data_IF_947127948993
#
_entry.id   IF_947127948993
#
_cell.length_a   1.000
_cell.length_b   1.000
_cell.length_c   1.000
_cell.angle_alpha   90.00
_cell.angle_beta   90.00
_cell.angle_gamma   90.00
#
_symmetry.space_group_name_H-M   'P 1'
#
loop_
_entity.id
_entity.type
_entity.pdbx_description
1 polymer ?
#
# COMPACT_ATOMS: atom_id res chain seq x y z
N UNK A 1 -3.84 -34.81 -13.82
CA UNK A 1 -4.06 -33.86 -12.64
C UNK A 1 -3.27 -32.76 -13.23
N UNK A 2 -3.34 -31.04 -13.97
CA UNK A 2 -2.28 -30.40 -14.28
C UNK A 2 -1.82 -29.86 -12.64
N UNK A 3 -0.61 -29.86 -12.65
CA UNK A 3 0.25 -29.60 -11.56
C UNK A 3 -0.30 -27.68 -10.91
N UNK A 4 -0.64 -27.72 -9.85
CA UNK A 4 -1.54 -26.79 -9.26
C UNK A 4 0.59 -25.19 -9.99
N UNK A 5 0.02 -24.33 -10.51
CA UNK A 5 0.48 -23.42 -10.99
C UNK A 5 0.36 -21.79 -10.18
N UNK A 6 1.58 -21.82 -9.48
CA UNK A 6 1.02 -20.59 -8.60
C UNK A 6 1.87 -19.52 -9.62
N UNK A 7 1.24 -18.42 -9.87
CA UNK A 7 1.68 -17.26 -10.43
C UNK A 7 2.24 -16.27 -9.46
N UNK A 8 3.45 -15.75 -9.79
CA UNK A 8 4.21 -15.30 -8.76
C UNK A 8 4.36 -13.39 -9.42
N UNK A 9 4.48 -12.42 -8.98
CA UNK A 9 4.88 -11.39 -9.69
C UNK A 9 5.73 -10.31 -8.46
N UNK A 10 5.72 -8.70 -9.21
CA UNK A 10 6.28 -8.01 -8.43
C UNK A 10 5.57 -6.48 -8.84
N UNK A 11 5.69 -5.85 -7.13
CA UNK A 11 5.18 -4.80 -7.23
C UNK A 11 6.04 -3.55 -6.77
N UNK A 12 6.54 -2.97 -7.74
CA UNK A 12 7.25 -1.16 -6.92
C UNK A 12 6.19 0.00 -6.88
N UNK A 13 6.14 0.01 -5.44
CA UNK A 13 5.12 1.45 -5.28
C UNK A 13 5.64 2.55 -5.29
N UNK A 14 5.27 4.48 -6.09
CA UNK A 14 5.93 5.19 -5.50
C UNK A 14 4.93 5.94 -5.31
N UNK A 15 5.27 6.84 -4.18
CA UNK A 15 4.52 8.42 -3.76
C UNK A 15 4.73 9.19 -4.71
N UNK A 16 3.94 9.88 -5.50
CA UNK A 16 4.44 11.13 -5.85
C UNK A 16 5.44 12.15 -5.67
N UNK A 17 6.08 13.00 -5.90
CA UNK A 17 6.90 13.68 -5.83
C UNK A 17 6.26 15.27 -4.97
N UNK A 18 6.95 15.67 -4.14
CA UNK A 18 6.54 16.70 -3.28
C UNK A 18 6.04 17.59 -3.99
N UNK A 19 4.98 18.50 -3.52
CA UNK A 19 3.90 19.48 -4.15
C UNK A 19 3.98 20.57 -2.91
N UNK A 20 3.58 21.93 -3.37
CA UNK A 20 3.79 23.26 -2.92
C UNK A 20 2.87 22.85 -1.30
N UNK A 21 1.86 21.89 -1.52
CA UNK A 21 0.54 22.15 -0.23
C UNK A 21 1.50 20.44 0.33
N UNK A 22 2.36 20.06 -0.16
CA UNK A 22 2.85 19.37 1.29
C UNK A 22 4.28 20.07 1.84
N UNK A 23 4.87 20.99 1.37
CA UNK A 23 5.35 21.81 2.43
C UNK A 23 4.86 22.70 3.21
N UNK A 24 3.60 23.10 2.58
CA UNK A 24 2.39 23.92 3.47
C UNK A 24 1.67 23.12 4.17
N UNK A 25 2.03 22.00 4.87
CA UNK A 25 1.28 20.86 5.60
C UNK A 25 -0.32 21.10 5.08
N UNK A 26 -0.53 21.17 3.83
CA UNK A 26 -1.69 21.70 3.40
C UNK A 26 -2.95 20.00 2.96
N UNK A 27 -4.03 19.50 3.06
CA UNK A 27 -4.12 18.37 3.16
C UNK A 27 -4.65 18.29 1.68
N UNK A 28 -4.66 17.49 0.74
CA UNK A 28 -4.76 17.81 -0.69
C UNK A 28 -6.14 16.72 -1.11
N UNK A 29 -5.71 15.79 -1.09
CA UNK A 29 -6.76 14.93 -1.31
C UNK A 29 -7.12 14.34 -2.85
N UNK A 30 -7.96 14.63 -3.37
CA UNK A 30 -8.56 14.74 -4.85
C UNK A 30 -7.90 16.40 -5.65
N UNK A 31 -7.46 16.95 -4.81
CA UNK A 31 -7.53 18.66 -5.20
C UNK A 31 -5.83 18.10 -6.03
N UNK A 32 -6.10 18.68 -7.41
CA UNK A 32 -5.08 18.37 -8.79
C UNK A 32 -4.07 19.33 -8.65
N UNK A 33 -2.72 19.37 -7.99
CA UNK A 33 -2.10 20.00 -8.01
C UNK A 33 -0.70 19.51 -8.39
N UNK A 34 0.14 20.84 -8.59
CA UNK A 34 1.64 20.23 -9.55
C UNK A 34 2.58 19.88 -8.55
N UNK A 35 3.38 19.51 -9.32
CA UNK A 35 4.94 18.90 -8.45
C UNK A 35 5.39 20.15 -8.24
N UNK A 36 6.24 20.72 -7.09
CA UNK A 36 6.75 21.71 -6.70
C UNK A 36 8.23 21.17 -7.49
N UNK A 37 9.09 22.62 -7.23
CA UNK A 37 10.49 22.16 -8.26
C UNK A 37 11.26 21.44 -7.84
N UNK A 38 11.25 20.79 -6.10
CA UNK A 38 12.00 19.92 -5.56
C UNK A 38 11.06 18.75 -5.76
N UNK A 39 9.98 18.49 -6.10
CA UNK A 39 9.31 17.53 -6.61
C UNK A 39 9.90 17.08 -8.02
N UNK A 40 9.47 17.80 -8.91
CA UNK A 40 10.33 17.00 -10.31
C UNK A 40 11.68 17.13 -9.96
N UNK A 41 12.63 17.84 -9.33
CA UNK A 41 13.92 16.92 -8.93
C UNK A 41 14.08 15.58 -8.48
N UNK A 42 12.87 15.67 -7.15
CA UNK A 42 13.31 14.23 -6.68
C UNK A 42 12.07 12.78 -7.74
N UNK A 43 11.56 13.45 -8.39
CA UNK A 43 11.05 12.53 -9.51
C UNK A 43 12.08 11.85 -10.94
N UNK A 44 13.10 13.17 -10.96
CA UNK A 44 14.18 13.00 -11.87
C UNK A 44 15.08 12.66 -11.41
N UNK A 45 15.56 12.56 -9.88
CA UNK A 45 16.28 11.66 -9.14
C UNK A 45 16.17 10.32 -9.23
N UNK A 46 15.03 9.88 -9.14
CA UNK A 46 14.47 8.24 -9.16
C UNK A 46 14.86 8.14 -10.06
N UNK A 47 14.14 8.62 -11.75
CA UNK A 47 14.47 8.16 -12.95
C UNK A 47 15.75 7.44 -12.96
N UNK A 48 16.73 8.34 -12.64
CA UNK A 48 18.09 7.53 -12.90
C UNK A 48 18.18 5.92 -11.99
N UNK A 49 17.50 5.64 -11.44
CA UNK A 49 17.14 4.36 -10.15
C UNK A 49 16.32 3.47 -11.02
N UNK A 50 15.60 4.13 -11.33
CA UNK A 50 14.10 2.97 -11.89
C UNK A 50 13.88 3.30 -13.79
N UNK A 51 14.62 4.18 -14.18
CA UNK A 51 14.33 4.50 -15.43
C UNK A 51 14.82 3.09 -16.28
N UNK A 52 15.85 2.29 -16.00
CA UNK A 52 16.44 0.91 -17.02
C UNK A 52 15.04 -0.07 -16.14
N UNK A 53 14.34 -0.08 -15.53
CA UNK A 53 13.45 -1.19 -15.52
C UNK A 53 12.20 -1.15 -16.90
N UNK A 54 11.88 -2.41 -16.75
CA UNK A 54 11.11 -2.90 -18.27
C UNK A 54 10.01 -3.27 -17.39
N UNK A 55 8.81 -2.58 -16.71
CA UNK A 55 7.95 -3.35 -16.48
C UNK A 55 6.50 -3.88 -17.04
N UNK A 56 6.39 -4.93 -17.17
CA UNK A 56 4.92 -5.64 -17.91
C UNK A 56 4.16 -4.93 -17.65
N UNK A 57 3.43 -3.95 -16.64
CA UNK A 57 2.57 -2.92 -16.35
C UNK A 57 3.18 -1.47 -15.79
N UNK A 58 2.55 -0.44 -16.02
CA UNK A 58 2.51 0.51 -15.37
C UNK A 58 1.42 1.40 -15.26
N UNK A 59 1.55 2.08 -14.04
CA UNK A 59 0.07 2.41 -13.61
C UNK A 59 0.43 3.39 -12.69
N UNK A 60 -0.62 4.64 -13.02
CA UNK A 60 -0.51 5.48 -12.00
C UNK A 60 -1.90 6.42 -11.98
N UNK A 61 -1.78 6.58 -10.37
CA UNK A 61 -2.98 7.78 -10.26
C UNK A 61 -3.16 8.99 -11.44
N UNK A 62 -4.21 8.84 -12.08
CA UNK A 62 -4.62 10.55 -12.98
C UNK A 62 -4.41 11.64 -12.39
N UNK A 63 -4.30 11.78 -10.82
CA UNK A 63 -4.29 13.30 -10.55
C UNK A 63 -2.45 13.48 -10.73
N UNK A 64 -2.41 14.99 -11.20
CA UNK A 64 -0.92 15.73 -11.96
C UNK A 64 -0.15 15.08 -11.26
N UNK A 65 0.42 15.21 -9.78
CA UNK A 65 1.21 14.80 -9.47
C UNK A 65 1.67 13.53 -9.29
N UNK A 66 0.91 12.59 -9.43
CA UNK A 66 1.52 11.00 -9.43
C UNK A 66 1.47 10.95 -10.80
N UNK A 67 0.53 11.39 -11.86
CA UNK A 67 1.33 11.23 -13.19
C UNK A 67 2.41 11.76 -13.65
N UNK A 68 2.37 12.94 -12.82
CA UNK A 68 3.81 14.19 -13.91
C UNK A 68 5.09 13.24 -12.77
N UNK A 69 4.90 12.60 -11.79
CA UNK A 69 6.23 11.80 -11.37
C UNK A 69 6.30 10.47 -12.29
N UNK A 70 4.79 9.59 -12.79
CA UNK A 70 5.46 8.57 -13.36
C UNK A 70 5.95 9.27 -14.68
N UNK A 71 5.65 10.09 -15.21
CA UNK A 71 6.23 10.73 -16.57
C UNK A 71 7.55 10.68 -17.01
N UNK A 72 7.81 11.60 -15.45
CA UNK A 72 8.97 11.76 -15.43
C UNK A 72 10.30 10.39 -14.83
N UNK A 73 9.88 9.55 -14.39
CA UNK A 73 10.76 8.29 -14.67
C UNK A 73 11.14 8.01 -16.10
N UNK A 74 9.97 7.79 -17.08
CA UNK A 74 10.76 7.89 -18.58
C UNK A 74 10.68 6.66 -19.18
N UNK A 75 9.98 5.72 -18.09
CA UNK A 75 9.83 4.30 -18.78
C UNK A 75 9.67 3.54 -20.23
N UNK A 76 9.86 2.62 -20.74
CA UNK A 76 9.48 2.95 -22.09
C UNK A 76 8.04 1.83 -22.59
N UNK A 77 7.44 1.18 -21.17
CA UNK A 77 6.66 0.75 -21.00
C UNK A 77 5.05 1.95 -20.88
N UNK A 78 4.27 1.47 -21.90
CA UNK A 78 3.09 2.92 -21.73
C UNK A 78 2.73 2.97 -20.47
N UNK A 79 2.31 4.41 -20.26
CA UNK A 79 1.28 4.28 -19.08
C UNK A 79 -0.26 4.14 -18.89
N UNK A 80 -0.40 3.73 -18.09
CA UNK A 80 -2.16 4.01 -17.83
C UNK A 80 -2.41 4.76 -16.62
N UNK A 81 -3.62 5.22 -16.70
CA UNK A 81 -4.38 5.85 -15.55
C UNK A 81 -5.49 5.32 -15.42
N UNK A 82 -5.19 5.51 -13.94
CA UNK A 82 -6.62 4.43 -13.26
C UNK A 82 -6.74 5.55 -11.93
N UNK A 83 -8.25 5.73 -11.71
CA UNK A 83 -8.95 6.86 -10.47
C UNK A 83 -9.18 5.98 -9.71
N UNK A 84 -8.51 4.78 -9.26
CA UNK A 84 -8.70 3.95 -8.22
C UNK A 84 -7.30 4.19 -7.50
N UNK A 85 -6.66 4.44 -7.87
CA UNK A 85 -5.48 5.20 -7.34
C UNK A 85 -5.26 6.25 -6.82
N UNK A 86 -6.10 7.16 -6.93
CA UNK A 86 -6.40 8.21 -6.13
C UNK A 86 -5.43 8.63 -4.60
N UNK A 87 -5.52 9.68 -3.94
CA UNK A 87 -5.06 10.10 -2.63
C UNK A 87 -6.77 9.42 -2.25
N UNK A 88 -6.55 9.30 -0.74
CA UNK A 88 -8.30 9.96 0.24
C UNK A 88 -8.80 10.94 -0.28
N UNK A 89 -10.12 10.96 -0.90
CA UNK A 89 -10.99 12.12 -0.67
C UNK A 89 -11.18 12.88 0.46
N UNK A 90 -10.85 14.01 0.71
CA UNK A 90 -11.12 14.25 1.93
C UNK A 90 -12.25 15.62 2.30
N UNK A 91 -12.65 16.08 0.87
CA UNK A 91 -14.49 16.50 1.19
C UNK A 91 -14.20 17.93 1.02
N UNK A 92 -14.55 18.26 2.16
CA UNK A 92 -14.78 19.99 2.60
C UNK A 92 -12.85 20.34 3.17
N UNK A 93 -12.13 19.45 3.66
CA UNK A 93 -11.14 19.11 4.14
C UNK A 93 -9.86 19.66 3.24
N UNK A 94 -10.48 18.91 1.65
CA UNK A 94 -9.42 19.02 0.66
C UNK A 94 -9.15 20.96 0.24
N UNK A 95 -7.72 21.31 1.06
CA UNK A 95 -6.77 22.46 0.63
C UNK A 95 -7.08 23.46 2.03
N UNK A 96 -7.55 22.43 3.22
CA UNK A 96 -7.34 22.84 4.53
C UNK A 96 -6.23 22.31 4.95
N UNK A 97 -5.69 23.42 6.35
CA UNK A 97 -4.57 22.93 7.38
C UNK A 97 -4.84 21.31 7.92
N UNK A 98 -3.39 20.36 7.59
CA UNK A 98 -4.07 19.41 8.84
C UNK A 98 -4.58 19.32 9.69
N UNK A 99 -3.80 19.97 10.48
CA UNK A 99 -4.49 20.47 11.97
C UNK A 99 -6.42 20.27 12.06
N UNK A 100 -7.04 21.01 11.21
CA UNK A 100 -7.88 21.22 10.57
C UNK A 100 -9.11 20.17 10.76
N UNK A 101 -8.14 18.78 9.66
CA UNK A 101 -8.85 17.54 9.41
C UNK A 101 -8.41 16.88 11.23
N UNK A 102 -7.35 17.17 11.45
CA UNK A 102 -7.28 15.94 13.05
C UNK A 102 -8.37 16.42 13.94
N UNK A 103 -8.74 17.58 13.88
CA UNK A 103 -9.74 18.32 14.87
C UNK A 103 -10.73 17.19 14.81
N UNK A 104 -11.77 17.71 13.19
CA UNK A 104 -12.49 16.71 12.75
C UNK A 104 -12.76 15.47 12.65
N UNK A 105 -11.48 14.41 12.34
CA UNK A 105 -11.19 13.30 12.64
C UNK A 105 -11.32 12.88 13.73
N UNK A 106 -10.48 13.41 15.15
CA UNK A 106 -10.38 12.74 16.12
C UNK A 106 -12.12 13.40 16.82
N UNK A 107 -13.13 14.43 16.43
CA UNK A 107 -14.13 14.77 17.32
C UNK A 107 -15.36 13.69 16.49
N UNK A 108 -15.31 13.23 15.28
CA UNK A 108 -15.69 11.93 14.83
C UNK A 108 -15.82 10.77 15.19
N UNK A 109 -14.42 10.53 15.54
CA UNK A 109 -14.25 9.46 16.16
C UNK A 109 -14.48 9.26 17.66
N UNK A 110 -14.52 10.18 18.50
CA UNK A 110 -15.12 10.22 20.17
C UNK A 110 -16.71 10.35 19.77
N UNK A 111 -17.47 11.29 18.48
CA UNK A 111 -18.91 10.36 18.56
C UNK A 111 -19.81 9.27 18.22
N UNK A 112 -18.63 8.52 17.65
CA UNK A 112 -19.09 7.52 16.84
C UNK A 112 -19.86 7.73 15.93
N UNK A 113 -19.35 8.55 14.95
CA UNK A 113 -19.69 8.78 13.93
C UNK A 113 -19.43 8.08 12.46
N UNK A 114 -18.57 7.64 13.01
CA UNK A 114 -17.64 6.38 11.80
C UNK A 114 -17.69 7.14 10.39
N UNK A 115 -18.54 6.12 9.41
CA UNK A 115 -18.28 6.61 8.03
C UNK A 115 -19.30 7.60 7.75
N UNK A 116 -20.57 7.81 8.77
CA UNK A 116 -21.04 9.04 7.99
C UNK A 116 -20.65 10.01 8.25
N UNK A 117 -20.34 10.68 9.68
CA UNK A 117 -19.27 11.93 9.35
C UNK A 117 -18.65 12.18 8.54
N UNK A 118 -17.33 11.22 8.21
CA UNK A 118 -16.87 11.27 6.35
C UNK A 118 -17.42 11.83 5.29
N UNK A 119 -18.92 10.71 5.41
CA UNK A 119 -19.68 11.49 4.72
C UNK A 119 -20.32 12.72 4.15
N UNK A 120 -20.61 12.89 5.59
CA UNK A 120 -21.63 14.24 6.05
C UNK A 120 -20.86 15.25 5.22
N UNK A 121 -19.50 15.39 5.32
CA UNK A 121 -18.28 16.59 4.72
C UNK A 121 -17.96 16.18 3.09
N UNK A 122 -18.27 15.30 2.75
CA UNK A 122 -18.44 14.75 1.67
C UNK A 122 -16.61 13.87 1.45
N UNK A 123 -16.36 13.46 2.46
CA UNK A 123 -15.01 12.75 2.28
C UNK A 123 -15.45 10.96 2.09
N UNK A 124 -14.44 10.66 1.75
CA UNK A 124 -14.36 8.94 1.64
C UNK A 124 -13.72 8.69 3.06
N UNK A 125 -14.65 7.77 3.60
CA UNK A 125 -14.41 6.87 4.51
C UNK A 125 -12.95 6.21 4.37
N UNK A 126 -13.00 5.48 5.49
CA UNK A 126 -11.66 4.39 5.59
C UNK A 126 -11.81 3.32 4.74
N UNK A 127 -13.37 2.70 4.86
CA UNK A 127 -14.12 1.38 4.02
C UNK A 127 -14.21 1.90 2.33
N UNK A 128 -14.32 3.36 1.91
CA UNK A 128 -14.69 3.76 0.10
C UNK A 128 -13.17 3.28 -0.07
N UNK A 129 -11.80 3.73 0.61
CA UNK A 129 -10.66 3.76 0.36
C UNK A 129 -10.06 2.30 -0.29
N UNK A 130 -10.67 0.99 0.93
CA UNK A 130 -10.35 0.28 1.45
C UNK A 130 -11.28 -0.78 0.13
N UNK A 131 -12.64 -0.30 -0.43
CA UNK A 131 -13.02 -1.19 -1.63
C UNK A 131 -12.56 -1.15 -2.71
N UNK A 132 -11.77 0.32 -3.24
CA UNK A 132 -11.44 0.68 -4.27
C UNK A 132 -10.42 -0.05 -4.80
N UNK A 133 -9.12 0.01 -3.53
CA UNK A 133 -7.88 0.01 -3.23
C UNK A 133 -8.06 -1.81 -3.69
N UNK A 134 -8.95 -3.06 -3.31
CA UNK A 134 -9.11 -4.10 -3.39
C UNK A 134 -9.59 -4.32 -4.35
N UNK A 135 -10.95 -3.53 -5.13
CA UNK A 135 -11.19 -3.81 -6.60
C UNK A 135 -10.40 -3.94 -7.51
N UNK A 136 -9.25 -2.48 -7.47
CA UNK A 136 -7.88 -2.64 -7.90
C UNK A 136 -7.04 -3.63 -7.73
N UNK A 137 -6.77 -4.40 -6.56
CA UNK A 137 -6.03 -5.33 -6.62
C UNK A 137 -6.67 -6.81 -7.04
N UNK A 138 -7.95 -6.95 -6.81
CA UNK A 138 -8.50 -8.05 -7.48
C UNK A 138 -8.23 -8.03 -9.00
N UNK A 139 -8.54 -6.91 -9.80
CA UNK A 139 -8.14 -6.54 -11.27
C UNK A 139 -7.27 -6.85 -11.49
N UNK A 140 -6.26 -6.88 -11.16
CA UNK A 140 -4.17 -6.72 -11.12
C UNK A 140 -3.77 -7.77 -10.99
N UNK A 141 -4.23 -8.75 -10.36
CA UNK A 141 -4.80 -10.19 -9.85
C UNK A 141 -4.66 -10.89 -11.15
N UNK A 142 -5.75 -10.75 -11.49
CA UNK A 142 -6.62 -11.03 -12.75
C UNK A 142 -6.13 -11.03 -14.00
N UNK A 143 -5.56 -9.71 -14.25
CA UNK A 143 -4.56 -9.34 -15.33
C UNK A 143 -2.90 -10.41 -15.20
N UNK A 144 -2.44 -10.35 -13.73
CA UNK A 144 -1.36 -11.15 -13.68
C UNK A 144 -2.00 -12.77 -13.78
N UNK A 145 -3.02 -13.00 -13.83
CA UNK A 145 -3.00 -14.58 -14.32
C UNK A 145 -2.92 -14.86 -15.92
N UNK A 146 -3.91 -13.99 -16.36
CA UNK A 146 -3.91 -14.16 -17.95
C UNK A 146 -2.87 -13.59 -18.70
N UNK A 147 -1.65 -13.20 -17.95
CA UNK A 147 -0.21 -12.78 -18.67
C UNK A 147 0.82 -13.88 -18.63
N UNK A 148 0.24 -14.97 -18.48
CA UNK A 148 1.77 -16.28 -19.53
C UNK A 148 2.14 -15.41 -20.37
N UNK A 149 2.76 -14.73 -20.95
CA UNK A 149 2.72 -14.41 -21.93
C UNK A 149 3.87 -15.93 -22.42
N UNK A 150 3.90 -15.48 -23.82
CA UNK A 150 4.22 -16.64 -24.43
C UNK A 150 5.70 -16.90 -24.35
N UNK A 151 6.37 -15.91 -23.81
CA UNK A 151 8.25 -15.82 -23.77
C UNK A 151 8.30 -16.14 -22.47
N UNK A 152 8.38 -16.65 -21.31
CA UNK A 152 9.04 -16.16 -19.71
C UNK A 152 8.42 -17.08 -18.78
N UNK A 153 8.11 -18.26 -19.29
CA UNK A 153 7.51 -18.94 -18.12
C UNK A 153 8.10 -20.26 -18.16
N UNK A 154 9.58 -20.60 -17.76
CA UNK A 154 10.39 -21.61 -17.20
C UNK A 154 9.80 -22.01 -15.91
N UNK A 155 8.97 -22.98 -15.28
CA UNK A 155 8.74 -23.64 -14.22
C UNK A 155 9.88 -23.43 -13.05
N UNK A 156 9.85 -22.58 -12.35
CA UNK A 156 10.93 -22.41 -11.08
C UNK A 156 10.48 -22.83 -9.65
N UNK A 157 11.31 -23.72 -9.32
CA UNK A 157 11.23 -24.20 -8.19
C UNK A 157 11.10 -22.85 -7.07
N UNK A 158 10.13 -22.94 -5.54
CA UNK A 158 10.27 -22.26 -5.12
C UNK A 158 11.37 -21.50 -4.25
N UNK A 159 12.79 -22.46 -4.22
CA UNK A 159 14.18 -21.67 -3.94
C UNK A 159 14.89 -21.15 -5.17
N UNK A 160 14.73 -20.86 -6.07
CA UNK A 160 14.78 -20.12 -7.35
C UNK A 160 13.56 -18.36 -7.69
N UNK A 161 12.54 -19.03 -6.95
CA UNK A 161 11.59 -17.77 -6.95
C UNK A 161 12.01 -16.70 -7.08
N UNK A 162 11.94 -15.59 -7.37
CA UNK A 162 12.13 -13.76 -7.52
C UNK A 162 13.72 -14.11 -7.42
N UNK A 163 14.69 -14.55 -8.15
CA UNK A 163 16.27 -14.70 -8.28
C UNK A 163 16.22 -14.76 -10.22
N UNK A 164 15.47 -13.86 -10.94
CA UNK A 164 15.56 -14.04 -12.05
C UNK A 164 15.16 -12.75 -12.61
N UNK A 165 16.47 -12.10 -13.02
CA UNK A 165 16.76 -10.58 -13.81
C UNK A 165 15.90 -9.61 -14.19
N UNK A 166 14.37 -10.08 -13.63
CA UNK A 166 13.52 -9.02 -14.31
C UNK A 166 14.01 -8.11 -13.37
N UNK A 167 13.93 -7.47 -12.13
CA UNK A 167 13.92 -6.19 -11.15
C UNK A 167 15.29 -6.49 -10.37
N UNK A 168 16.35 -6.91 -10.03
CA UNK A 168 17.36 -7.12 -9.11
C UNK A 168 16.46 -7.20 -7.58
N UNK A 169 15.71 -7.92 -7.45
CA UNK A 169 15.03 -8.06 -6.22
C UNK A 169 15.36 -9.45 -5.87
N UNK A 170 15.91 -9.11 -4.54
CA UNK A 170 16.25 -10.02 -3.52
C UNK A 170 15.23 -11.51 -3.36
N UNK A 171 15.70 -12.91 -3.84
CA UNK A 171 14.85 -13.92 -3.80
C UNK A 171 14.10 -14.31 -2.96
N UNK A 172 12.59 -15.28 -2.81
CA UNK A 172 11.96 -15.33 -2.30
C UNK A 172 12.26 -15.87 -0.38
N UNK A 173 11.86 -15.01 0.72
CA UNK A 173 12.87 -15.76 1.84
C UNK A 173 12.03 -17.14 2.18
N UNK A 174 13.29 -18.02 2.83
CA UNK A 174 13.18 -19.17 2.97
C UNK A 174 11.39 -19.49 4.12
N UNK A 175 11.39 -18.26 4.78
CA UNK A 175 10.26 -18.53 5.94
C UNK A 175 8.78 -18.47 5.23
N UNK A 176 8.61 -18.14 4.00
CA UNK A 176 7.80 -17.75 2.61
C UNK A 176 7.36 -19.14 2.27
N UNK A 177 8.88 -19.60 1.41
CA UNK A 177 8.68 -20.74 0.56
C UNK A 177 8.05 -21.80 1.11
N UNK A 178 7.83 -22.08 2.86
CA UNK A 178 6.89 -22.84 3.56
C UNK A 178 6.21 -23.25 3.38
N UNK A 179 5.13 -21.69 3.01
CA UNK A 179 3.57 -21.86 2.43
C UNK A 179 3.49 -23.05 1.07
N UNK A 180 4.32 -23.00 0.35
CA UNK A 180 4.04 -23.68 -0.63
C UNK A 180 3.98 -25.24 -1.12
N UNK A 181 4.07 -26.02 -1.57
CA UNK A 181 4.42 -27.45 -2.07
C UNK A 181 5.87 -27.56 -2.11
N UNK A 182 6.09 -28.73 -2.41
CA UNK A 182 7.65 -29.12 -2.34
C UNK A 182 7.57 -29.37 -4.32
N UNK A 183 6.50 -29.46 -4.70
CA UNK A 183 6.19 -29.78 -5.99
C UNK A 183 5.13 -28.69 -6.88
N UNK A 184 5.35 -27.82 -6.22
CA UNK A 184 4.56 -26.84 -6.76
C UNK A 184 5.33 -25.79 -7.89
N UNK A 185 4.92 -25.56 -8.60
CA UNK A 185 5.48 -24.82 -9.79
C UNK A 185 5.28 -23.82 -10.21
N UNK A 186 6.07 -22.82 -10.13
CA UNK A 186 5.73 -21.04 -10.39
C UNK A 186 5.75 -20.84 -11.55
N UNK A 187 4.60 -19.92 -12.07
CA UNK A 187 4.67 -18.83 -13.76
C UNK A 187 5.21 -17.45 -13.28
N UNK A 188 6.21 -16.29 -13.75
CA UNK A 188 6.03 -14.94 -13.58
C UNK A 188 4.95 -14.45 -14.35
N UNK A 189 4.05 -13.97 -13.65
CA UNK A 189 3.25 -12.90 -14.15
C UNK A 189 3.63 -11.67 -14.21
N UNK A 190 4.74 -11.35 -14.21
CA UNK A 190 5.14 -9.33 -14.22
C UNK A 190 5.78 -9.15 -13.04
N UNK A 191 6.11 -7.68 -13.48
CA UNK A 191 6.80 -6.55 -12.92
C UNK A 191 5.67 -5.11 -13.20
N UNK A 192 5.45 -5.10 -12.18
CA UNK A 192 4.20 -3.90 -11.78
C UNK A 192 5.02 -2.67 -11.36
N UNK A 193 4.63 -1.48 -12.16
CA UNK A 193 5.22 -0.03 -11.56
C UNK A 193 4.42 0.46 -11.50
N UNK A 194 3.76 1.25 -9.69
CA UNK A 194 2.70 2.12 -9.77
C UNK A 194 2.92 3.65 -8.60
N UNK A 195 2.33 4.28 -9.71
CA UNK A 195 3.10 5.52 -9.29
C UNK A 195 1.52 6.02 -8.17
N UNK A 196 1.55 6.21 -7.07
CA UNK A 196 0.26 6.89 -6.57
C UNK A 196 0.62 7.65 -4.90
N UNK A 197 0.03 8.01 -3.95
CA UNK A 197 -0.35 8.95 -2.93
C UNK A 197 -0.75 7.96 -1.81
N UNK A 198 0.26 9.00 -0.79
CA UNK A 198 0.57 8.27 0.34
C UNK A 198 -0.66 7.32 1.53
N UNK A 199 -1.69 8.05 1.21
CA UNK A 199 -2.48 7.21 2.43
C UNK A 199 -3.67 6.18 0.97
N UNK A 200 -3.43 5.82 -0.35
CA UNK A 200 -3.99 5.23 -0.99
C UNK A 200 -2.76 3.90 -0.66
N UNK A 201 -1.44 4.03 -1.01
CA UNK A 201 -0.53 3.00 -0.74
C UNK A 201 -0.45 2.58 0.70
N UNK A 202 -0.68 3.39 1.70
CA UNK A 202 -0.74 2.78 2.90
C UNK A 202 -2.31 1.94 2.99
N UNK A 203 -3.18 1.88 2.53
CA UNK A 203 -4.33 1.00 2.55
C UNK A 203 -3.79 -0.03 1.59
N UNK A 204 -3.15 0.01 0.62
CA UNK A 204 -2.71 -1.10 -0.14
C UNK A 204 -1.93 -1.80 0.40
N UNK A 205 -0.72 -1.62 1.31
CA UNK A 205 0.23 -2.21 1.91
C UNK A 205 -0.75 -2.93 3.36
N UNK A 206 -1.64 -2.30 3.81
CA UNK A 206 -2.31 -3.17 4.89
C UNK A 206 -3.17 -4.19 4.44
N UNK A 207 -3.98 -4.31 3.29
CA UNK A 207 -4.36 -5.22 2.43
C UNK A 207 -2.90 -6.25 2.74
N UNK A 208 -1.97 -5.87 1.75
CA UNK A 208 -1.25 -6.80 1.67
C UNK A 208 -0.54 -7.47 2.92
N UNK A 209 -0.38 -6.90 4.25
CA UNK A 209 0.19 -7.05 5.37
C UNK A 209 -0.52 -7.69 5.67
N UNK A 210 -2.11 -7.38 6.81
CA UNK A 210 -2.69 -8.04 6.93
C UNK A 210 -3.78 -9.24 6.82
N UNK A 211 -4.18 -8.81 5.45
CA UNK A 211 -5.46 -9.80 4.83
C UNK A 211 -5.22 -10.90 4.12
N UNK A 212 -3.92 -10.87 3.87
CA UNK A 212 -2.87 -11.80 3.14
C UNK A 212 -3.11 -13.26 3.44
N UNK A 213 -3.93 -14.58 3.27
CA UNK A 213 -3.08 -15.53 3.62
C UNK A 213 -1.68 -15.93 4.83
N UNK A 214 -1.11 -15.20 3.77
CA UNK A 214 0.38 -15.07 4.33
C UNK A 214 1.04 -13.60 4.05
N UNK A 215 1.67 -13.27 4.87
CA UNK A 215 2.62 -12.32 4.72
C UNK A 215 4.14 -12.18 5.60
N UNK A 216 4.92 -11.23 4.87
CA UNK A 216 6.40 -11.78 5.73
C UNK A 216 6.71 -10.20 5.22
N UNK A 217 8.02 -9.81 6.16
CA UNK A 217 8.53 -8.40 6.20
C UNK A 217 7.95 -7.63 6.23
N UNK A 218 6.56 -7.22 6.29
CA UNK A 218 6.06 -5.71 6.44
C UNK A 218 6.29 -5.37 7.90
N UNK A 219 7.28 -4.18 7.92
CA UNK A 219 7.51 -3.39 9.20
C UNK A 219 6.25 -3.21 9.87
N UNK A 220 6.12 -3.29 11.46
CA UNK A 220 5.56 -2.73 12.35
C UNK A 220 3.97 -1.38 12.01
N UNK A 221 5.14 -0.62 11.21
CA UNK A 221 4.70 0.90 11.37
C UNK A 221 4.54 0.75 9.99
N UNK A 222 4.46 0.03 9.18
CA UNK A 222 3.57 0.01 7.53
C UNK A 222 2.32 0.07 7.73
N UNK A 223 1.48 -0.26 8.54
CA UNK A 223 0.41 -0.20 9.33
C UNK A 223 -0.18 1.38 9.21
N UNK A 224 0.73 2.44 9.99
CA UNK A 224 0.45 3.87 10.32
C UNK A 224 1.14 5.15 9.82
N UNK A 225 1.94 4.56 9.01
CA UNK A 225 3.15 5.32 8.08
C UNK A 225 2.76 5.45 7.21
N UNK A 226 3.07 7.22 6.74
CA UNK A 226 2.67 7.31 5.08
C UNK A 226 3.98 7.72 4.42
N UNK A 227 4.28 7.16 3.24
CA UNK A 227 5.40 7.04 2.27
C UNK A 227 6.01 8.64 2.52
N UNK A 228 7.48 8.76 2.29
CA UNK A 228 8.15 9.85 2.29
C UNK A 228 7.98 10.56 0.24
N UNK A 229 8.01 11.40 0.02
CA UNK A 229 7.37 12.11 -1.41
C UNK A 229 8.89 10.75 -1.78
N UNK A 230 8.30 10.42 -3.47
CA UNK A 230 9.59 9.66 -4.32
C UNK A 230 10.03 8.46 -3.51
N UNK A 231 9.41 8.01 -2.40
CA UNK A 231 10.14 7.09 -1.79
C UNK A 231 8.90 5.75 -2.71
N UNK A 232 10.14 5.02 -2.22
CA UNK A 232 9.77 3.54 -3.10
C UNK A 232 9.68 2.05 -2.38
N UNK A 233 8.43 1.32 -2.06
CA UNK A 233 7.92 0.07 -1.63
C UNK A 233 8.20 -0.73 -2.95
N UNK A 234 8.82 -1.65 -2.43
CA UNK A 234 9.07 -3.63 -3.16
C UNK A 234 8.55 -4.56 -2.47
N UNK A 235 7.25 -4.66 -3.38
CA UNK A 235 6.48 -6.06 -2.80
C UNK A 235 6.57 -7.20 -3.83
N UNK A 236 7.42 -7.92 -3.37
CA UNK A 236 6.58 -9.75 -3.81
C UNK A 236 4.87 -9.87 -3.53
N UNK A 237 4.15 -10.75 -4.54
CA UNK A 237 2.82 -11.24 -4.41
C UNK A 237 2.95 -12.87 -5.36
N UNK A 238 2.35 -13.51 -4.70
CA UNK A 238 2.02 -15.05 -4.91
C UNK A 238 0.91 -15.58 -4.83
N UNK A 239 0.02 -16.06 -5.92
CA UNK A 239 -1.07 -16.72 -5.42
C UNK A 239 -1.49 -18.06 -6.85
N UNK A 240 -2.09 -19.05 -6.08
CA UNK A 240 -3.07 -19.82 -7.32
C UNK A 240 -4.54 -19.33 -7.66
N UNK A 241 -3.77 -19.20 -8.86
CA UNK A 241 -4.94 -18.18 -10.26
C UNK A 241 -6.55 -18.99 -9.81
N UNK A 242 -6.56 -20.23 -9.00
CA UNK A 242 -7.93 -21.13 -9.03
C UNK A 242 -8.37 -21.18 -7.48
N UNK A 243 -7.49 -20.77 -6.87
CA UNK A 243 -7.63 -20.20 -5.36
C UNK A 243 -8.43 -18.60 -5.68
N UNK A 244 -7.77 -18.17 -6.43
CA UNK A 244 -8.08 -16.52 -6.15
C UNK A 244 -9.33 -16.08 -7.31
N UNK A 245 -9.59 -17.00 -8.02
CA UNK A 245 -10.55 -17.10 -9.07
C UNK A 245 -11.93 -17.43 -8.20
N UNK A 246 -11.76 -18.30 -7.73
CA UNK A 246 -12.78 -18.74 -6.32
C UNK A 246 -13.27 -17.82 -5.39
N UNK A 247 -12.01 -17.21 -5.01
CA UNK A 247 -12.81 -15.88 -4.28
C UNK A 247 -12.94 -14.92 -4.49
N UNK A 248 -12.58 -14.55 -6.02
CA UNK A 248 -12.95 -13.09 -7.04
C UNK A 248 -14.79 -13.44 -7.04
N UNK A 249 -14.99 -14.97 -7.27
CA UNK A 249 -15.94 -15.26 -7.86
C UNK A 249 -17.40 -15.46 -6.39
N UNK A 250 -16.70 -15.90 -5.26
CA UNK A 250 -18.08 -15.65 -4.01
C UNK A 250 -18.03 -14.07 -4.05
N UNK A 251 -16.87 -13.07 -4.28
CA UNK A 251 -17.05 -11.92 -4.11
C UNK A 251 -18.03 -11.25 -5.19
N UNK A 252 -17.97 -11.26 -6.29
CA UNK A 252 -19.01 -10.94 -6.60
C UNK A 252 -20.21 -11.13 -6.84
N UNK A 253 -20.82 -12.81 -5.93
CA UNK A 253 -21.88 -13.26 -5.72
C UNK A 253 -22.27 -12.02 -4.35
N UNK A 254 -21.59 -12.42 -3.52
CA UNK A 254 -21.62 -11.35 -2.70
C UNK A 254 -22.31 -9.88 -2.91
N UNK A 255 -21.78 -9.66 -3.85
CA UNK A 255 -21.85 -7.87 -4.53
C UNK A 255 -23.23 -8.14 -5.09
N UNK A 256 -23.52 -9.01 -5.69
CA UNK A 256 -25.27 -9.37 -6.44
C UNK A 256 -26.08 -9.54 -5.62
N UNK A 257 -26.45 -9.99 -4.47
CA UNK A 257 -27.25 -10.82 -3.51
C UNK A 257 -27.80 -9.10 -2.95
N UNK A 258 -26.91 -8.36 -2.37
CA UNK A 258 -27.21 -7.15 -1.40
C UNK A 258 -27.83 -5.80 -2.76
N UNK A 259 -29.16 -6.07 -2.39
CA UNK A 259 -30.01 -4.68 -2.86
C UNK A 259 -29.17 -3.68 -1.97
N UNK A 260 -28.48 -2.39 -2.57
CA UNK A 260 -27.30 -1.81 -2.36
C UNK A 260 -26.01 -2.14 -1.60
N UNK A 261 -25.53 -2.03 -2.49
CA UNK A 261 -23.93 -1.63 -2.31
C UNK A 261 -22.96 -2.12 -0.97
N UNK A 262 -22.30 -3.32 -1.33
CA UNK A 262 -21.27 -3.46 -0.72
C UNK A 262 -19.79 -3.79 -1.20
N UNK A 263 -18.98 -3.03 -1.12
CA UNK A 263 -17.56 -3.43 -1.45
C UNK A 263 -17.15 -4.11 -0.31
N UNK A 264 -16.04 -5.47 -0.40
CA UNK A 264 -16.24 -6.05 0.60
C UNK A 264 -15.47 -6.57 1.20
N UNK A 265 -14.24 -5.63 1.20
CA UNK A 265 -12.77 -6.08 1.94
C UNK A 265 -12.70 -5.46 3.08
N UNK A 266 -12.29 -6.16 4.16
CA UNK A 266 -12.48 -5.85 5.79
C UNK A 266 -12.00 -4.23 5.46
N UNK A 267 -12.24 -2.93 5.92
CA UNK A 267 -11.99 -1.70 6.86
C UNK A 267 -11.21 -2.33 8.06
N UNK A 268 -10.54 -1.98 8.27
CA UNK A 268 -9.36 -2.05 9.38
C UNK A 268 -9.81 -1.32 10.83
N UNK A 269 -10.99 -0.77 10.54
CA UNK A 269 -12.17 -0.39 11.40
C UNK A 269 -12.59 -1.75 12.24
N UNK A 270 -12.72 -2.68 11.18
CA UNK A 270 -13.38 -3.67 12.20
C UNK A 270 -12.40 -5.04 13.56
N UNK A 271 -11.13 -4.29 13.49
CA UNK A 271 -10.39 -5.05 14.16
C UNK A 271 -10.22 -4.90 16.07
N UNK A 272 -11.01 -3.65 16.15
CA UNK A 272 -11.36 -3.48 17.29
C UNK A 272 -12.79 -2.88 17.63
N UNK A 273 -13.53 -2.45 16.91
CA UNK A 273 -14.84 -1.69 17.10
C UNK A 273 -16.07 -2.67 17.72
N UNK A 274 -15.95 -1.93 19.23
CA UNK A 274 -16.60 -2.60 20.00
C UNK A 274 -18.28 -2.24 20.22
N UNK A 275 -19.21 -2.63 19.94
CA UNK A 275 -20.32 -2.91 19.90
C UNK A 275 -21.87 -1.75 19.35
N UNK A 276 -21.38 -0.69 18.93
CA UNK A 276 -21.54 0.82 18.12
C UNK A 276 -22.74 0.13 16.57
N UNK A 277 -24.18 0.50 17.35
CA UNK A 277 -25.26 -0.12 16.13
C UNK A 277 -24.99 0.95 14.75
N UNK A 278 -23.98 1.65 14.06
CA UNK A 278 -23.68 2.16 13.30
C UNK A 278 -23.63 1.46 11.99
N UNK A 279 -24.91 1.18 11.06
CA UNK A 279 -24.96 0.05 9.84
C UNK A 279 -24.33 0.69 8.84
N UNK A 280 -22.63 1.20 9.05
CA UNK A 280 -22.14 0.51 7.97
C UNK A 280 -22.11 -0.02 6.86
N UNK A 281 -22.81 0.06 5.64
CA UNK A 281 -23.15 -0.76 4.67
C UNK A 281 -21.88 -2.08 4.28
N UNK A 282 -20.41 -1.54 4.69
CA UNK A 282 -19.16 -2.09 4.60
C UNK A 282 -18.70 -2.70 5.96
N UNK A 283 -19.82 -2.71 7.20
CA UNK A 283 -19.52 -3.51 8.23
C UNK A 283 -19.54 -4.85 8.26
N UNK A 284 -20.58 -5.53 7.57
CA UNK A 284 -21.19 -6.95 7.57
C UNK A 284 -19.58 -8.16 6.95
N UNK A 285 -18.59 -7.91 6.14
CA UNK A 285 -17.73 -8.24 5.41
C UNK A 285 -16.48 -8.38 6.09
N UNK A 286 -16.62 -9.33 6.58
CA UNK A 286 -15.23 -10.17 7.40
C UNK A 286 -14.93 -11.47 6.47
N UNK A 287 -14.36 -10.32 5.01
CA UNK A 287 -13.98 -11.87 4.02
C UNK A 287 -12.86 -13.22 4.50
N UNK A 288 -13.18 -13.85 4.10
CA UNK A 288 -11.86 -14.89 4.35
C UNK A 288 -10.46 -14.50 3.81
N UNK A 289 -9.45 -14.38 4.52
CA UNK A 289 -8.14 -13.66 4.01
C UNK A 289 -7.99 -14.40 2.67
N UNK A 290 -7.72 -13.05 1.65
CA UNK A 290 -6.56 -12.84 0.26
C UNK A 290 -6.28 -14.02 0.03
N UNK A 291 -6.72 -15.30 -0.64
CA UNK A 291 -5.51 -15.85 -1.25
C UNK A 291 -4.12 -15.85 -1.54
N UNK A 292 -3.79 -14.63 -1.15
CA UNK A 292 -2.04 -14.05 -1.53
C UNK A 292 -1.20 -14.11 -0.57
N UNK A 293 -0.01 -14.61 -1.10
CA UNK A 293 0.98 -14.86 -0.12
C UNK A 293 2.02 -13.43 -0.44
N UNK A 294 2.26 -12.50 0.29
CA UNK A 294 3.33 -11.44 0.34
C UNK A 294 4.37 -11.09 0.88
N UNK A 295 5.39 -10.80 0.05
CA UNK A 295 6.58 -9.87 1.02
C UNK A 295 7.00 -8.75 0.92
N UNK A 296 6.89 -7.97 1.54
CA UNK A 296 7.59 -6.73 1.63
C UNK A 296 9.44 -6.39 1.50
N UNK A 297 9.53 -6.38 0.57
CA UNK A 297 11.44 -6.39 0.42
C UNK A 297 12.07 -4.68 0.91
N UNK A 298 11.29 -4.31 0.05
CA UNK A 298 11.30 -2.65 0.36
C UNK A 298 10.65 -1.73 1.17
N UNK A 299 10.01 -1.15 2.45
CA UNK A 299 9.72 -0.23 2.44
C UNK A 299 10.25 1.09 2.41
N UNK A 300 9.84 2.22 1.80
CA UNK A 300 9.72 3.72 2.15
C UNK A 300 10.67 4.44 2.08
N UNK A 301 11.65 3.47 1.27
CA UNK A 301 13.49 3.82 0.71
C UNK A 301 13.08 5.15 -0.29
N UNK A 302 14.22 6.01 -0.11
CA UNK A 302 14.71 6.72 -0.80
C UNK A 302 15.89 6.67 -1.54
N UNK A 303 16.39 7.28 -2.58
CA UNK A 303 17.05 7.61 -3.34
C UNK A 303 18.26 7.20 -2.78
N UNK A 304 19.08 7.99 -2.27
CA UNK A 304 19.74 7.52 -1.25
C UNK A 304 19.94 6.82 -0.35
N UNK A 305 18.90 5.85 0.19
CA UNK A 305 18.69 4.42 0.43
C UNK A 305 19.35 3.47 -0.58
N UNK A 306 18.60 3.83 -1.64
CA UNK A 306 18.98 2.98 -3.53
C UNK A 306 20.36 2.50 -3.50
N UNK A 307 21.10 4.17 -3.29
CA UNK A 307 22.34 3.96 -3.51
C UNK A 307 23.41 3.42 -2.99
N UNK A 308 22.75 3.89 -1.42
CA UNK A 308 23.82 2.75 -0.53
C UNK A 308 23.24 1.67 -0.33
N UNK A 309 22.25 0.71 -1.06
CA UNK A 309 22.46 -0.36 -0.91
C UNK A 309 22.88 -1.88 -1.88
N UNK A 310 23.57 -0.82 -2.96
CA UNK A 310 24.41 -1.20 -4.19
C UNK A 310 25.86 -1.21 -3.95
N UNK A 311 26.08 -0.83 -2.86
CA UNK A 311 27.88 -0.33 -2.35
C UNK A 311 27.54 -1.47 -1.18
N UNK A 312 26.76 -2.36 -0.75
CA UNK A 312 26.73 -3.29 -0.15
C UNK A 312 27.31 -5.05 -0.58
N UNK A 313 28.60 -5.54 -0.61
CA UNK A 313 29.15 -6.77 -0.83
C UNK A 313 28.27 -7.55 -0.20
N UNK A 314 27.57 -8.92 -1.10
CA UNK A 314 26.77 -9.73 -1.08
C UNK A 314 26.27 -10.17 0.18
N UNK A 315 24.51 -9.69 0.70
CA UNK A 315 24.20 -10.10 1.82
C UNK A 315 24.45 -11.36 1.88
N UNK A 316 25.63 -11.46 3.44
CA UNK A 316 25.89 -13.11 4.04
C UNK A 316 24.11 -13.78 4.48
N UNK A 317 23.99 -14.60 4.20
CA UNK A 317 23.13 -15.92 4.17
C UNK A 317 22.53 -15.37 5.56
N UNK A 318 21.16 -14.68 5.71
CA UNK A 318 20.45 -14.32 6.91
C UNK A 318 19.92 -13.29 7.22
N UNK A 319 20.97 -12.49 6.52
CA UNK A 319 20.92 -11.13 6.98
C UNK A 319 19.64 -10.43 6.11
N UNK A 320 18.49 -9.82 7.31
CA UNK A 320 17.18 -9.74 6.90
C UNK A 320 16.99 -7.68 6.23
N UNK A 321 17.16 -7.97 4.84
CA UNK A 321 17.18 -6.35 4.49
C UNK A 321 16.14 -5.55 4.92
N UNK A 322 15.05 -5.82 4.74
CA UNK A 322 13.74 -4.99 5.01
C UNK A 322 13.73 -5.08 6.27
N UNK A 323 13.90 -5.89 7.59
CA UNK A 323 14.24 -4.89 8.97
C UNK A 323 15.42 -4.18 9.14
N UNK A 324 16.68 -5.06 8.35
CA UNK A 324 17.63 -3.63 9.03
C UNK A 324 17.79 -2.62 8.13
N UNK A 325 16.88 -2.35 6.98
CA UNK A 325 16.80 -0.85 6.58
C UNK A 325 15.45 -0.40 7.17
N UNK A 326 14.52 -0.99 7.82
CA UNK A 326 13.56 -0.76 8.56
C UNK A 326 13.27 0.08 9.84
N UNK A 327 14.34 -0.32 10.41
CA UNK A 327 14.93 0.08 12.22
C UNK A 327 15.54 1.59 12.17
N UNK A 328 15.96 2.30 10.49
CA UNK A 328 16.56 3.04 10.43
C UNK A 328 15.44 4.60 10.14
N UNK A 329 14.64 4.19 9.77
CA UNK A 329 13.53 4.97 9.16
C UNK A 329 12.62 6.13 9.94
N UNK A 330 12.70 6.77 10.09
CA UNK A 330 11.38 7.70 10.47
C UNK A 330 10.36 7.59 9.96
N UNK A 331 9.43 7.26 10.91
CA UNK A 331 7.81 6.78 10.72
C UNK A 331 7.22 8.52 10.89
N UNK A 332 6.72 8.08 9.62
CA UNK A 332 5.70 9.33 9.07
C UNK A 332 4.57 8.75 9.52
N UNK A 333 3.65 9.39 11.12
CA UNK A 333 2.30 8.49 10.89
C UNK A 333 1.24 9.95 10.52
N UNK A 334 0.32 8.33 10.08
CA UNK A 334 -1.11 9.16 9.46
C UNK A 334 -2.25 9.91 10.32
N UNK A 335 -1.91 10.85 9.84
CA UNK A 335 -3.31 11.97 10.43
C UNK A 335 -4.41 11.87 10.00
N UNK A 336 -4.96 10.99 9.53
CA UNK A 336 -6.10 11.35 8.73
C UNK A 336 -7.49 10.30 10.00
N UNK A 337 -6.82 10.16 10.71
CA UNK A 337 -8.04 9.70 12.13
C UNK A 337 -8.00 8.02 12.00
N UNK A 338 -7.68 7.27 11.21
CA UNK A 338 -7.85 5.91 10.88
C UNK A 338 -7.21 4.88 11.85
N UNK A 339 -5.93 5.73 12.31
CA UNK A 339 -5.46 5.11 13.31
C UNK A 339 -6.41 4.82 15.12
N UNK A 340 -7.26 5.95 14.60
CA UNK A 340 -8.46 5.52 16.17
C UNK A 340 -9.84 5.02 16.16
N UNK A 341 -10.21 4.48 14.81
CA UNK A 341 -10.90 3.50 14.02
C UNK A 341 -10.89 1.91 15.69
N UNK A 342 -10.48 2.37 16.39
CA UNK A 342 -9.77 0.86 17.24
C UNK A 342 -8.73 0.94 18.86
N UNK A 343 -8.06 2.07 18.87
CA UNK A 343 -7.52 2.08 20.38
C UNK A 343 -8.51 2.35 21.39
N UNK A 344 -9.20 1.34 22.36
CA UNK A 344 -9.63 1.85 23.40
C UNK A 344 -8.90 2.42 24.27
N UNK A 345 -9.30 3.97 24.89
CA UNK A 345 -9.11 4.53 25.78
C UNK A 345 -8.52 3.70 27.07
N UNK A 346 -7.03 3.13 27.07
CA UNK A 346 -6.38 3.22 28.44
C UNK A 346 -6.21 4.94 28.60
N UNK A 347 -6.27 4.55 30.26
CA UNK A 347 -5.92 5.94 30.94
C UNK A 347 -4.79 6.64 30.15
N UNK A 348 -4.52 7.74 29.34
CA UNK A 348 -3.78 8.62 29.32
C UNK A 348 -2.86 9.03 30.58
N UNK A 349 -1.80 8.75 31.19
CA UNK A 349 -1.10 9.40 31.72
C UNK A 349 -0.20 10.41 31.66
N UNK A 350 -0.68 11.76 30.95
CA UNK A 350 -0.31 12.72 30.37
C UNK A 350 0.20 12.79 32.03
N UNK A 351 1.51 12.69 32.20
CA UNK A 351 2.59 13.76 33.07
C UNK A 351 2.50 14.49 32.31
N UNK A 352 1.79 15.75 32.78
CA UNK A 352 2.14 17.24 32.65
C UNK A 352 2.83 17.42 34.24
N UNK A 353 3.95 17.19 34.55
CA UNK A 353 4.72 17.94 35.51
C UNK A 353 6.15 18.35 34.99
N UNK A 354 6.91 18.95 34.46
CA UNK A 354 8.41 19.38 34.53
C UNK A 354 8.50 20.25 33.66
N UNK A 355 8.16 21.50 34.20
CA UNK A 355 8.64 23.05 34.01
C UNK A 355 8.41 23.37 35.22
N UNK A 356 9.76 23.63 36.01
CA UNK A 356 9.98 24.04 37.22
C UNK A 356 11.56 23.78 37.63
N UNK A 357 12.19 24.36 36.59
CA UNK A 357 13.57 24.92 37.09
C UNK A 357 13.62 26.32 37.47
N UNK A 358 13.57 26.19 38.74
CA UNK A 358 14.15 27.38 39.48
C UNK A 358 15.07 28.32 39.39
N UNK A 359 14.82 29.71 38.60
CA UNK A 359 16.22 30.82 39.34
C UNK A 359 15.94 30.51 40.65
N UNK A 360 17.12 30.44 41.11
CA UNK A 360 17.49 31.54 42.14
C UNK A 360 18.63 31.43 43.10
N UNK A 361 20.07 31.52 43.12
CA UNK A 361 21.29 31.89 44.44
C UNK A 361 21.50 30.01 44.66
#
# INVERSE_FOLDING_TARGET
>A
MTEPTTVYAYLTLIRHGETMENVRNIIQGHLDTDLSPTGVRQASELRNHLGHLKPDLFISSDLKRASSTACALGLSTPLELDARLRERNFGTFSGSARRDLQQFAQSNASSGNGCDGWRSVGAECSHEVAARTSAFLMELCSRLAKHPTDLKSVPTSAATLFNSDHSKVPPMPRSVRGEFGTTETFVYGGHVVMVSHGGWIRQLLRLLAFQSKKSAYFPKDSANSVMRNCAVCHIGLAFDPVDFEAYAALERISNSLSERNAHPLPAFGSLYDSGSSASCEFLPLASPQLPLVTVCYHFNVTVADLQNDTNSTRPDRESNPAVTLCSKMDVIFSDDGDEYAGQPNGPSTVNANEKNDQKSI
#
